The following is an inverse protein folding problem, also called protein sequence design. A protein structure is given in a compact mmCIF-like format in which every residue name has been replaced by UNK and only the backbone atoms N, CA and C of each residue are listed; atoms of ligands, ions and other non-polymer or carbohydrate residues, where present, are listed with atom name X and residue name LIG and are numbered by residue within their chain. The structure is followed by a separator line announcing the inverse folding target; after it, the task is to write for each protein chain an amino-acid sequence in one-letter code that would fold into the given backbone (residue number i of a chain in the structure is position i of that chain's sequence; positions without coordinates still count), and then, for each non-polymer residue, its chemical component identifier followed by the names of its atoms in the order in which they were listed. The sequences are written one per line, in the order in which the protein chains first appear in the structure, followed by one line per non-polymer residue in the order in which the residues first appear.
data_IF_471252513868
#
_entry.id   IF_471252513868
#
_cell.length_a   1.000
_cell.length_b   1.000
_cell.length_c   1.000
_cell.angle_alpha   90.00
_cell.angle_beta   90.00
_cell.angle_gamma   90.00
#
_symmetry.space_group_name_H-M   'P 1'
#
loop_
_entity.id
_entity.type
_entity.pdbx_description
1 polymer ?
#
# COMPACT_ATOMS: atom_id res chain seq x y z
N UNK A 1 -4.16 -14.43 14.05
CA UNK A 1 -3.82 -13.07 14.36
C UNK A 1 -2.61 -12.69 13.58
N UNK A 2 -2.33 -11.56 12.41
CA UNK A 2 -1.34 -11.36 11.93
C UNK A 2 -0.59 -10.52 12.76
N UNK A 3 0.81 -10.51 12.43
CA UNK A 3 1.99 -9.51 12.54
C UNK A 3 0.96 -7.79 12.85
N UNK A 4 0.41 -7.72 12.13
CA UNK A 4 -0.18 -6.29 12.06
C UNK A 4 -1.23 -5.80 12.50
N UNK A 5 -2.18 -6.99 13.00
CA UNK A 5 -3.23 -6.53 13.93
C UNK A 5 -2.61 -7.00 15.49
N UNK A 6 -1.66 -7.91 15.76
CA UNK A 6 -1.59 -7.58 17.22
C UNK A 6 -0.39 -6.76 17.50
N UNK A 7 0.40 -6.14 16.58
CA UNK A 7 1.68 -5.65 16.99
C UNK A 7 1.77 -4.05 15.78
N UNK A 8 1.47 -4.21 14.92
CA UNK A 8 1.34 -2.95 14.21
C UNK A 8 0.73 -1.98 14.33
N UNK A 9 -1.13 -2.08 14.14
CA UNK A 9 -2.22 -1.67 14.64
C UNK A 9 -2.06 -1.02 15.81
N UNK A 10 -2.05 -2.01 16.59
CA UNK A 10 -2.04 -1.37 18.19
C UNK A 10 -1.00 -0.02 18.38
N UNK A 11 0.03 -0.33 17.98
CA UNK A 11 1.15 0.36 18.22
C UNK A 11 0.78 2.31 17.35
N UNK A 12 0.40 1.79 15.99
CA UNK A 12 0.22 2.98 14.87
C UNK A 12 -1.27 3.95 15.64
N UNK A 13 -1.99 3.01 15.91
CA UNK A 13 -3.46 3.82 17.09
C UNK A 13 -3.28 4.29 18.16
N UNK A 14 -1.86 4.11 19.07
CA UNK A 14 -1.59 4.91 20.12
C UNK A 14 -0.92 6.56 19.80
N UNK A 15 -0.80 7.07 17.81
CA UNK A 15 -0.12 8.22 17.64
C UNK A 15 -1.41 8.68 17.03
N UNK A 16 -1.37 10.08 17.10
CA UNK A 16 -1.97 11.16 16.51
C UNK A 16 -2.14 10.38 15.02
N UNK A 17 -3.51 10.60 14.48
CA UNK A 17 -3.49 10.08 13.40
C UNK A 17 -3.15 10.87 11.98
N UNK A 18 -2.81 12.10 11.84
CA UNK A 18 -1.47 12.16 10.60
C UNK A 18 -0.54 11.89 10.84
N UNK A 19 0.83 11.96 12.44
CA UNK A 19 2.12 11.32 12.68
C UNK A 19 1.87 9.55 11.79
N UNK A 20 0.57 9.10 12.18
CA UNK A 20 0.90 7.22 11.92
C UNK A 20 0.51 7.53 10.07
N UNK A 21 0.04 8.52 9.78
CA UNK A 21 -0.25 8.66 8.42
C UNK A 21 1.13 9.19 7.53
N UNK A 22 2.33 10.06 7.80
CA UNK A 22 3.16 10.56 7.56
C UNK A 22 3.99 8.99 7.42
N UNK A 23 4.59 8.57 9.04
CA UNK A 23 5.00 7.56 9.06
C UNK A 23 5.06 5.91 8.13
N UNK A 24 3.74 5.98 7.93
CA UNK A 24 3.24 4.86 6.62
C UNK A 24 3.63 5.61 5.33
N UNK A 25 3.43 6.63 4.95
CA UNK A 25 3.83 7.15 3.63
C UNK A 25 5.44 7.46 3.57
N UNK A 26 5.94 7.63 4.63
CA UNK A 26 7.82 7.62 4.63
C UNK A 26 8.25 6.19 4.78
N UNK A 27 7.58 5.10 5.08
CA UNK A 27 8.01 3.63 5.21
C UNK A 27 7.35 3.08 4.31
N UNK A 28 6.99 3.55 3.32
CA UNK A 28 6.44 3.35 1.84
C UNK A 28 7.41 3.62 0.80
N UNK A 29 8.00 4.57 0.79
CA UNK A 29 9.10 5.70 0.02
C UNK A 29 10.03 5.16 -0.10
N UNK A 30 10.63 4.75 1.48
CA UNK A 30 11.67 4.16 1.72
C UNK A 30 12.04 2.71 1.00
N UNK A 31 10.73 1.79 1.09
CA UNK A 31 10.61 0.44 0.81
C UNK A 31 10.18 0.10 -0.93
N UNK A 32 9.86 1.17 -1.27
CA UNK A 32 9.08 0.96 -3.01
C UNK A 32 10.24 1.56 -4.13
N UNK A 33 11.14 2.57 -3.57
CA UNK A 33 12.40 3.22 -3.68
C UNK A 33 13.69 2.31 -4.55
N UNK A 34 13.61 1.12 -3.93
CA UNK A 34 14.67 0.22 -4.06
C UNK A 34 13.77 -1.27 -4.98
N UNK A 35 13.88 -1.40 -5.91
CA UNK A 35 13.66 -2.26 -7.32
C UNK A 35 13.82 -3.68 -6.73
N UNK A 36 15.16 -4.22 -5.97
CA UNK A 36 14.55 -5.51 -6.10
C UNK A 36 13.67 -5.79 -4.51
N UNK A 37 13.87 -4.43 -3.08
CA UNK A 37 12.84 -4.60 -1.97
C UNK A 37 11.16 -4.55 -3.36
N UNK A 38 10.77 -3.85 -3.13
CA UNK A 38 9.43 -3.61 -4.13
C UNK A 38 9.60 -4.99 -4.95
N UNK A 39 10.36 -5.50 -5.63
CA UNK A 39 10.13 -6.89 -6.37
C UNK A 39 9.57 -8.08 -5.77
N UNK A 40 10.21 -8.10 -3.92
CA UNK A 40 10.09 -9.14 -3.18
C UNK A 40 8.68 -8.61 -2.57
N UNK A 41 8.25 -7.40 -2.07
CA UNK A 41 7.14 -7.38 -1.29
C UNK A 41 5.91 -7.13 -2.86
N UNK A 42 5.83 -7.27 -3.79
CA UNK A 42 4.94 -7.58 -4.89
C UNK A 42 4.72 -9.02 -4.88
N UNK A 43 5.57 -9.72 -4.68
CA UNK A 43 5.79 -11.25 -4.96
C UNK A 43 4.75 -11.99 -4.17
N UNK A 44 4.76 -11.46 -2.64
CA UNK A 44 4.34 -11.87 -1.54
C UNK A 44 2.57 -11.46 -1.63
N UNK A 45 2.52 -10.22 -2.52
CA UNK A 45 1.00 -9.58 -2.60
C UNK A 45 0.04 -10.23 -3.95
N UNK A 46 1.49 -10.44 -4.27
CA UNK A 46 0.48 -11.20 -6.07
C UNK A 46 -0.48 -11.43 -5.93
N UNK A 47 -1.47 -11.90 -5.24
CA UNK A 47 -2.78 -12.87 -5.26
C UNK A 47 -3.75 -11.76 -5.63
N UNK A 48 -4.13 -12.17 -7.27
CA UNK A 48 -5.40 -11.92 -7.87
C UNK A 48 -6.32 -12.43 -7.43
N UNK A 49 -7.03 -12.70 -7.10
CA UNK A 49 -8.73 -13.67 -7.23
C UNK A 49 -9.42 -12.64 -7.96
N UNK A 50 -9.24 -11.61 -8.26
CA UNK A 50 -10.20 -10.80 -9.69
C UNK A 50 -9.71 -10.97 -10.78
N UNK A 51 -10.39 -11.19 -11.93
CA UNK A 51 -9.84 -11.02 -13.00
C UNK A 51 -9.70 -9.38 -13.80
N UNK A 52 -9.17 -8.97 -14.83
CA UNK A 52 -8.91 -7.96 -15.60
C UNK A 52 -9.76 -6.95 -15.57
N UNK A 53 -10.10 -5.98 -15.99
CA UNK A 53 -11.18 -5.25 -15.62
C UNK A 53 -10.99 -3.63 -17.23
N UNK A 54 -11.37 -3.73 -18.28
CA UNK A 54 -11.29 -2.60 -18.81
C UNK A 54 -12.30 -1.57 -18.91
N UNK A 55 -11.92 -0.58 -18.52
CA UNK A 55 -12.84 0.84 -18.68
C UNK A 55 -12.23 1.88 -19.08
N UNK A 56 -12.94 2.96 -19.49
CA UNK A 56 -12.32 4.51 -20.38
C UNK A 56 -11.15 3.82 -21.31
N UNK A 57 -11.10 2.95 -21.90
CA UNK A 57 -9.37 2.84 -22.69
C UNK A 57 -8.48 1.98 -22.33
N UNK A 58 -8.58 1.79 -21.06
CA UNK A 58 -7.63 1.48 -20.24
C UNK A 58 -7.89 0.08 -19.58
N UNK A 59 -7.42 -0.60 -19.71
CA UNK A 59 -6.83 -2.34 -18.83
C UNK A 59 -6.79 -2.58 -17.48
N UNK A 60 -7.44 -2.22 -16.72
CA UNK A 60 -7.00 -2.55 -15.19
C UNK A 60 -6.34 -4.12 -15.01
N UNK A 61 -5.45 -4.61 -13.92
CA UNK A 61 -5.04 -5.72 -13.73
C UNK A 61 -6.27 -6.34 -12.74
N UNK A 62 -7.18 -5.74 -12.33
CA UNK A 62 -7.73 -6.39 -10.94
C UNK A 62 -9.04 -4.61 -10.85
N UNK A 63 -9.84 -4.82 -10.10
CA UNK A 63 -10.87 -3.92 -10.00
C UNK A 63 -10.83 -2.88 -8.85
N UNK A 64 -9.33 -3.17 -7.55
CA UNK A 64 -8.70 -2.82 -6.70
C UNK A 64 -8.15 -1.16 -6.93
N UNK A 65 -8.74 -0.32 -6.53
CA UNK A 65 -7.96 0.92 -6.47
C UNK A 65 -7.25 1.66 -4.39
N UNK A 66 -6.56 2.32 -5.04
CA UNK A 66 -5.79 3.41 -4.20
C UNK A 66 -6.92 4.27 -3.90
N UNK A 67 -7.72 5.23 -2.96
CA UNK A 67 -8.39 5.99 -2.96
C UNK A 67 -7.69 7.54 -2.93
N UNK A 68 -7.65 8.70 -3.45
CA UNK A 68 -7.32 9.57 -3.54
C UNK A 68 -7.08 10.10 -2.19
N UNK A 69 -6.19 10.99 -2.16
CA UNK A 69 -5.97 11.60 -0.57
C UNK A 69 -5.14 10.36 0.52
N UNK A 70 -4.40 9.53 -0.05
CA UNK A 70 -3.25 8.61 1.05
C UNK A 70 -2.60 8.99 0.21
N UNK A 71 -1.76 9.09 -0.71
CA UNK A 71 -0.75 9.38 -1.46
C UNK A 71 -0.74 11.23 -2.25
N UNK A 72 -0.72 11.97 -1.34
CA UNK A 72 -0.99 13.71 -1.99
C UNK A 72 -0.31 13.83 -3.19
N UNK A 73 0.84 13.41 -2.71
CA UNK A 73 2.11 14.33 -3.38
C UNK A 73 2.97 13.35 -4.57
N UNK A 74 2.61 11.63 -4.44
CA UNK A 74 3.01 10.99 -5.23
C UNK A 74 4.01 10.36 -4.73
N UNK A 75 4.65 10.53 -3.34
CA UNK A 75 6.01 9.97 -3.28
C UNK A 75 6.62 8.66 -2.66
N UNK A 76 5.44 7.92 -2.50
CA UNK A 76 5.27 6.33 -1.97
C UNK A 76 5.26 5.67 -3.45
#
# INVERSE_FOLDING_TARGET
MSLYDSIVRPILFRLPAETAHELALGSLSLTLTNKPVRNLVARRFQSEPFGKLDRFGLEFRNPIGLAAGFDKNGTA
#
